data_IF_994123377706
#
_entry.id   IF_994123377706
#
_cell.length_a   1.000
_cell.length_b   1.000
_cell.length_c   1.000
_cell.angle_alpha   90.00
_cell.angle_beta   90.00
_cell.angle_gamma   90.00
#
_symmetry.space_group_name_H-M   'P 1'
#
loop_
_entity.id
_entity.type
_entity.pdbx_description
1 polymer ?
#
# COMPACT_ATOMS: atom_id res chain seq x y z
N UNK A 1 48.19 -30.30 10.94
CA UNK A 1 47.01 -29.17 11.93
C UNK A 1 45.78 -30.00 11.29
N UNK A 2 44.54 -30.29 12.07
CA UNK A 2 43.31 -31.18 11.32
C UNK A 2 42.53 -29.94 11.25
N UNK A 3 41.98 -29.53 10.05
CA UNK A 3 40.72 -28.07 9.87
C UNK A 3 39.64 -29.14 9.61
N UNK A 4 38.62 -28.92 10.46
CA UNK A 4 37.08 -29.27 10.12
C UNK A 4 36.28 -28.43 9.45
N UNK A 5 35.69 -28.26 8.80
CA UNK A 5 34.99 -27.36 7.98
C UNK A 5 33.52 -27.89 7.70
N UNK A 6 32.75 -26.89 8.33
CA UNK A 6 31.06 -27.69 8.85
C UNK A 6 30.66 -26.48 7.98
N UNK A 7 29.20 -26.95 7.17
CA UNK A 7 28.47 -26.23 6.07
C UNK A 7 27.57 -26.03 7.16
N UNK A 8 27.44 -24.57 6.90
CA UNK A 8 26.37 -24.28 7.80
C UNK A 8 25.39 -23.28 6.71
N UNK A 9 25.51 -23.53 5.61
CA UNK A 9 24.76 -22.69 4.57
C UNK A 9 23.08 -23.08 4.88
N UNK A 10 22.73 -24.04 5.48
CA UNK A 10 21.18 -24.05 5.47
C UNK A 10 20.51 -22.78 6.82
N UNK A 11 21.35 -23.36 8.04
CA UNK A 11 21.11 -21.97 9.28
C UNK A 11 21.51 -20.34 8.30
N UNK A 12 22.00 -20.40 7.60
CA UNK A 12 22.35 -19.03 7.03
C UNK A 12 21.53 -18.62 6.51
N UNK A 13 20.78 -19.85 5.32
CA UNK A 13 19.98 -19.05 4.49
C UNK A 13 18.38 -18.70 5.23
N UNK A 14 17.79 -20.18 6.55
CA UNK A 14 17.36 -19.61 7.20
C UNK A 14 16.94 -18.26 7.80
N UNK A 15 18.40 -17.73 8.64
CA UNK A 15 18.15 -16.42 8.94
C UNK A 15 18.09 -15.17 8.37
N UNK A 16 18.80 -15.78 6.67
CA UNK A 16 18.15 -14.59 5.96
C UNK A 16 17.07 -13.89 5.38
N UNK A 17 15.94 -15.35 5.09
CA UNK A 17 15.00 -15.36 4.42
C UNK A 17 14.00 -14.91 5.60
N UNK A 18 14.29 -14.97 6.97
CA UNK A 18 13.77 -14.86 8.43
C UNK A 18 13.77 -12.74 8.63
N UNK A 19 15.04 -12.97 8.24
CA UNK A 19 15.36 -10.96 7.89
C UNK A 19 14.34 -10.60 7.03
N UNK A 20 15.01 -10.52 5.88
CA UNK A 20 13.99 -10.31 4.55
C UNK A 20 12.40 -10.15 5.08
N UNK A 21 11.63 -11.47 5.64
CA UNK A 21 10.76 -10.87 6.37
C UNK A 21 10.24 -10.39 7.14
N UNK A 22 11.01 -9.87 8.40
CA UNK A 22 11.26 -8.70 9.16
C UNK A 22 11.53 -7.82 8.26
N UNK A 23 11.94 -7.51 7.47
CA UNK A 23 11.89 -5.93 6.73
C UNK A 23 10.67 -5.44 6.01
N UNK A 24 10.00 -6.64 5.45
CA UNK A 24 8.65 -6.62 4.74
C UNK A 24 8.13 -6.35 5.81
N UNK A 25 7.75 -7.01 6.81
CA UNK A 25 7.10 -6.42 7.63
C UNK A 25 6.77 -5.13 8.24
N UNK A 26 8.11 -4.57 8.44
CA UNK A 26 8.49 -2.97 8.66
C UNK A 26 8.25 -2.10 7.98
N UNK A 27 8.54 -2.95 6.99
CA UNK A 27 7.87 -1.68 5.19
C UNK A 27 6.52 -1.88 5.61
N UNK A 28 5.81 -2.92 5.17
CA UNK A 28 4.43 -2.82 5.42
C UNK A 28 3.83 -2.00 6.80
N UNK A 29 3.94 -2.13 7.77
CA UNK A 29 3.89 -1.32 8.75
C UNK A 29 3.97 0.42 8.35
N UNK A 30 4.97 0.67 8.00
CA UNK A 30 5.76 2.06 7.67
C UNK A 30 4.53 2.72 6.65
N UNK A 31 4.65 1.94 5.51
CA UNK A 31 3.48 2.06 4.50
C UNK A 31 2.22 1.98 4.61
N UNK A 32 1.82 1.31 5.28
CA UNK A 32 0.17 1.66 6.21
C UNK A 32 0.23 2.72 6.71
N UNK A 33 1.13 3.38 7.30
CA UNK A 33 1.52 4.40 8.75
C UNK A 33 0.65 5.48 7.52
N UNK A 34 1.97 5.42 6.38
CA UNK A 34 1.72 6.68 5.53
C UNK A 34 0.61 6.66 4.37
N UNK A 35 0.08 5.87 4.11
CA UNK A 35 -1.55 5.56 3.50
C UNK A 35 -2.26 6.32 4.10
N UNK A 36 -2.22 5.58 5.30
CA UNK A 36 -3.36 6.27 6.10
C UNK A 36 -3.44 7.25 6.78
N UNK A 37 -2.25 8.14 6.91
CA UNK A 37 -1.65 10.02 6.66
C UNK A 37 -2.28 10.04 5.56
N UNK A 38 -2.21 9.88 4.79
CA UNK A 38 -2.53 10.69 3.35
C UNK A 38 -4.15 10.06 3.04
N UNK A 39 -4.72 9.46 3.34
CA UNK A 39 -5.92 9.06 3.39
C UNK A 39 -6.94 10.06 3.34
N UNK A 40 -8.13 10.50 2.64
CA UNK A 40 -9.03 11.44 3.32
C UNK A 40 -9.83 11.06 4.21
N UNK A 41 -10.26 11.70 5.24
CA UNK A 41 -11.34 10.99 6.06
C UNK A 41 -12.66 11.68 6.17
N UNK A 42 -13.50 10.71 6.10
CA UNK A 42 -14.97 11.29 6.18
C UNK A 42 -15.79 10.97 7.36
N UNK A 43 -16.12 9.00 7.25
CA UNK A 43 -16.28 8.47 8.20
C UNK A 43 -15.75 7.56 8.93
N UNK A 44 -14.47 7.68 8.24
CA UNK A 44 -13.01 6.64 8.88
C UNK A 44 -12.96 5.54 8.25
N UNK A 45 -14.15 4.53 7.64
CA UNK A 45 -14.19 3.43 7.21
C UNK A 45 -13.05 3.31 6.09
N UNK A 46 -12.66 3.67 5.11
CA UNK A 46 -11.72 3.83 4.25
C UNK A 46 -10.24 3.64 4.92
N UNK A 47 -9.68 4.60 5.84
CA UNK A 47 -8.66 4.70 6.76
C UNK A 47 -8.50 3.70 7.65
N UNK A 48 -9.44 3.01 8.23
CA UNK A 48 -9.10 1.68 8.78
C UNK A 48 -9.67 0.59 8.06
N UNK A 49 -9.47 0.40 6.54
CA UNK A 49 -9.56 -0.60 5.70
C UNK A 49 -8.10 -0.73 5.16
N UNK A 50 -7.13 0.03 5.30
CA UNK A 50 -6.02 0.07 5.22
C UNK A 50 -5.15 -1.10 5.36
N UNK A 51 -4.78 -1.39 5.11
CA UNK A 51 -3.85 -2.75 5.61
C UNK A 51 -2.68 -3.17 4.66
N UNK A 52 -1.64 -3.71 5.28
CA UNK A 52 -0.93 -4.87 4.53
C UNK A 52 -0.38 -6.24 4.72
N UNK A 53 -0.04 -6.84 3.46
CA UNK A 53 0.07 -8.48 3.92
C UNK A 53 1.33 -8.70 2.70
N UNK A 54 2.45 -9.41 3.46
CA UNK A 54 3.35 -9.64 3.10
C UNK A 54 3.45 -10.97 2.47
N UNK A 55 4.18 -11.38 1.69
CA UNK A 55 4.10 -12.69 0.55
C UNK A 55 5.16 -13.32 0.77
N UNK A 56 5.80 -13.87 1.13
CA UNK A 56 7.16 -14.94 1.36
C UNK A 56 7.61 -15.14 -0.19
N UNK A 57 6.55 -15.69 -1.03
CA UNK A 57 7.11 -16.30 -2.05
C UNK A 57 7.84 -15.33 -2.86
N UNK A 58 7.06 -14.20 -3.10
CA UNK A 58 7.49 -13.23 -3.88
C UNK A 58 8.61 -11.99 -3.45
N UNK A 59 8.96 -12.14 -1.87
CA UNK A 59 9.51 -11.16 -1.56
C UNK A 59 9.01 -10.07 -1.49
N UNK A 60 7.86 -9.60 -1.39
CA UNK A 60 7.29 -8.75 -1.35
C UNK A 60 6.14 -8.03 -0.68
N UNK A 61 5.81 -7.22 0.04
CA UNK A 61 4.82 -6.46 0.63
C UNK A 61 3.82 -6.11 -0.13
N UNK A 62 2.49 -6.36 -0.17
CA UNK A 62 1.27 -5.42 -0.63
C UNK A 62 0.82 -4.39 0.58
N UNK A 63 0.08 -3.35 0.39
CA UNK A 63 -0.37 -1.95 0.89
C UNK A 63 -1.51 -1.73 -0.18
N UNK A 64 -2.89 -1.77 0.87
CA UNK A 64 -4.06 -1.82 0.23
C UNK A 64 -5.11 -1.69 0.97
N UNK A 65 -6.08 -1.81 0.55
CA UNK A 65 -7.81 -1.69 1.13
C UNK A 65 -8.72 -2.41 0.64
N UNK A 66 -9.27 -3.06 1.50
CA UNK A 66 -10.59 -4.14 0.98
C UNK A 66 -12.17 -3.38 0.90
N UNK A 67 -11.39 -2.12 0.77
CA UNK A 67 -12.91 -1.50 0.72
C UNK A 67 -13.32 -1.11 -0.99
N UNK A 68 -14.56 -1.37 -1.48
CA UNK A 68 -14.17 -1.80 -3.04
C UNK A 68 -14.36 0.22 -3.47
N UNK A 69 -14.44 0.79 -2.68
CA UNK A 69 -14.50 2.44 -3.32
C UNK A 69 -13.16 3.20 -2.56
N UNK A 70 -11.87 1.85 -2.74
CA UNK A 70 -10.68 2.53 -2.65
C UNK A 70 -10.37 3.06 -3.51
N UNK A 71 -10.41 2.78 -4.65
CA UNK A 71 -9.94 2.45 -6.20
C UNK A 71 -10.72 3.80 -6.23
N UNK A 72 -11.17 4.39 -6.32
CA UNK A 72 -12.58 5.69 -7.04
C UNK A 72 -11.30 6.80 -6.12
N UNK A 73 -10.98 6.86 -5.03
CA UNK A 73 -10.85 7.77 -3.89
C UNK A 73 -9.30 7.42 -4.46
N UNK A 74 -8.58 6.93 -4.34
CA UNK A 74 -7.16 6.72 -5.03
C UNK A 74 -7.13 7.41 -6.83
N UNK A 75 -8.07 7.26 -7.20
CA UNK A 75 -7.43 7.39 -8.79
C UNK A 75 -8.35 8.31 -9.65
N UNK A 76 -9.37 8.48 -9.16
CA UNK A 76 -11.03 9.43 -9.55
C UNK A 76 -11.78 8.97 -10.00
N UNK A 77 -13.18 9.17 -10.61
CA UNK A 77 -13.96 8.77 -11.30
C UNK A 77 -14.26 9.71 -11.93
N UNK A 78 -15.15 9.08 -13.56
CA UNK A 78 -15.75 10.11 -14.36
C UNK A 78 -15.03 10.56 -15.44
N UNK A 79 -15.26 12.36 -15.37
CA UNK A 79 -13.92 12.62 -16.36
C UNK A 79 -12.97 13.31 -15.53
N UNK A 80 -12.29 12.25 -14.27
CA UNK A 80 -10.74 12.17 -13.95
C UNK A 80 -10.80 11.44 -13.93
N UNK A 81 -11.08 10.43 -14.75
CA UNK A 81 -10.37 8.99 -14.43
C UNK A 81 -10.04 8.43 -16.50
N UNK A 82 -8.51 8.22 -16.76
CA UNK A 82 -8.61 7.58 -17.93
C UNK A 82 -9.42 6.33 -18.35
N UNK A 83 -10.65 6.35 -19.29
CA UNK A 83 -11.64 5.78 -19.67
C UNK A 83 -12.69 5.62 -18.97
N UNK A 84 -13.07 6.30 -17.66
CA UNK A 84 -14.30 6.92 -17.07
C UNK A 84 -14.89 7.88 -18.59
N UNK A 85 -16.21 8.08 -17.79
CA UNK A 85 -17.43 8.63 -18.13
C UNK A 85 -17.16 10.32 -18.44
N UNK A 86 -16.61 10.61 -20.10
CA UNK A 86 -16.37 11.82 -19.78
C UNK A 86 -17.72 13.21 -19.70
N UNK A 87 -19.01 12.61 -20.08
CA UNK A 87 -19.79 13.43 -20.06
C UNK A 87 -20.78 12.77 -18.83
N UNK A 88 -21.45 14.82 -17.72
CA UNK A 88 -21.67 14.81 -17.00
C UNK A 88 -22.87 14.26 -17.10
N UNK A 89 -23.37 13.64 -15.92
CA UNK A 89 -25.24 12.81 -15.66
C UNK A 89 -25.72 13.63 -14.66
N UNK A 90 -27.13 14.08 -15.36
CA UNK A 90 -27.98 14.78 -14.79
C UNK A 90 -28.96 13.72 -14.16
N UNK A 91 -29.66 13.68 -12.93
CA UNK A 91 -30.45 13.46 -12.60
C UNK A 91 -31.59 13.95 -11.59
N UNK A 92 -33.01 13.37 -11.72
CA UNK A 92 -33.69 14.57 -10.41
C UNK A 92 -33.91 13.65 -9.01
N UNK A 93 -33.63 13.96 -7.61
CA UNK A 93 -33.58 12.82 -7.00
C UNK A 93 -35.01 13.12 -6.34
N UNK A 94 -35.15 12.16 -5.39
CA UNK A 94 -36.87 12.30 -4.95
C UNK A 94 -37.47 13.17 -4.70
N UNK A 95 -36.84 13.89 -4.11
CA UNK A 95 -37.09 15.33 -3.80
C UNK A 95 -37.55 16.19 -4.60
N UNK A 96 -37.55 16.19 -6.15
CA UNK A 96 -37.79 16.72 -7.08
C UNK A 96 -36.54 17.37 -7.54
N UNK A 97 -34.98 17.92 -7.15
CA UNK A 97 -33.57 18.59 -6.83
C UNK A 97 -33.35 17.75 -8.21
N UNK A 98 -32.55 19.08 -8.77
CA UNK A 98 -31.78 18.29 -9.90
C UNK A 98 -30.27 17.97 -9.83
N UNK A 99 -29.82 17.43 -10.09
CA UNK A 99 -28.15 16.99 -9.71
C UNK A 99 -27.64 16.66 -11.20
N UNK A 100 -26.39 17.79 -11.19
CA UNK A 100 -25.08 17.73 -12.06
C UNK A 100 -23.68 16.98 -11.30
N UNK A 101 -23.80 15.49 -12.02
CA UNK A 101 -22.27 14.93 -11.76
C UNK A 101 -21.52 14.60 -12.68
N UNK A 102 -20.50 15.12 -11.77
CA UNK A 102 -19.15 15.36 -12.71
C UNK A 102 -17.94 14.07 -12.60
N UNK A 103 -18.45 13.19 -12.03
CA UNK A 103 -17.32 11.96 -10.95
C UNK A 103 -16.57 12.98 -9.97
N UNK A 104 -15.58 11.91 -9.16
CA UNK A 104 -15.24 12.46 -7.76
C UNK A 104 -13.57 12.63 -8.47
N UNK A 105 -12.67 13.92 -7.97
CA UNK A 105 -11.26 13.55 -8.17
C UNK A 105 -10.46 13.06 -7.02
N UNK A 106 -9.37 12.43 -8.49
CA UNK A 106 -8.39 11.84 -7.48
C UNK A 106 -8.02 12.41 -5.92
N UNK A 107 -7.60 11.71 -4.58
CA UNK A 107 -7.02 12.18 -3.59
C UNK A 107 -5.99 11.02 -3.23
N UNK A 108 -4.96 10.69 -3.97
CA UNK A 108 -4.07 9.56 -3.90
C UNK A 108 -3.41 9.55 -2.56
N UNK A 109 -3.43 8.25 -1.78
CA UNK A 109 -3.26 8.41 -0.51
C UNK A 109 -1.85 6.36 -1.15
N UNK A 110 -2.40 5.75 -1.43
CA UNK A 110 -1.47 4.28 -1.46
C UNK A 110 -0.19 4.75 -2.44
N UNK A 111 -0.19 5.45 -3.85
CA UNK A 111 0.79 5.51 -4.55
C UNK A 111 1.99 6.38 -3.84
N UNK A 112 1.55 7.55 -3.10
CA UNK A 112 2.25 8.73 -2.84
C UNK A 112 3.04 7.80 -1.42
N UNK A 113 2.16 6.98 -0.87
CA UNK A 113 2.63 6.41 0.50
C UNK A 113 3.86 5.34 -0.05
N UNK A 114 3.70 4.69 -0.70
CA UNK A 114 5.04 3.97 -1.33
C UNK A 114 6.19 4.64 -2.08
N UNK A 115 5.81 5.51 -3.27
CA UNK A 115 6.65 6.43 -3.56
C UNK A 115 7.49 7.31 -3.24
N UNK A 116 6.91 8.29 -2.46
CA UNK A 116 7.22 9.29 -1.76
C UNK A 116 8.33 8.66 -0.41
N UNK A 117 8.87 7.16 0.05
CA UNK A 117 9.20 6.82 0.67
C UNK A 117 10.26 5.83 0.92
N UNK A 118 10.93 6.25 -0.44
CA UNK A 118 11.46 5.17 -1.16
C UNK A 118 13.25 4.60 -0.19
N UNK A 119 13.40 5.61 -0.26
CA UNK A 119 14.71 5.71 0.74
C UNK A 119 15.05 4.94 2.38
N UNK A 120 13.52 5.29 2.34
CA UNK A 120 13.63 4.58 3.95
C UNK A 120 13.19 3.38 4.22
N UNK A 121 12.77 2.82 3.28
CA UNK A 121 12.32 1.52 3.23
C UNK A 121 13.40 0.68 2.52
N UNK A 122 14.57 1.27 2.05
CA UNK A 122 15.51 0.51 1.70
C UNK A 122 16.82 1.02 3.25
N UNK A 123 16.44 1.73 4.12
CA UNK A 123 17.15 2.35 5.35
C UNK A 123 16.32 0.75 6.22
N UNK A 124 15.25 0.48 5.95
CA UNK A 124 14.89 -0.66 6.87
C UNK A 124 15.40 -1.92 6.58
N UNK A 125 15.49 -2.36 5.15
CA UNK A 125 15.87 -3.64 4.55
C UNK A 125 17.20 -4.10 5.38
N UNK A 126 18.28 -2.55 4.74
CA UNK A 126 19.46 -2.54 5.25
C UNK A 126 19.87 -2.74 6.72
N UNK A 127 19.29 -2.35 7.31
CA UNK A 127 19.10 -2.35 8.99
C UNK A 127 18.65 -3.76 9.55
N UNK A 128 17.76 -4.48 8.40
CA UNK A 128 17.00 -6.07 9.17
C UNK A 128 18.48 -6.90 8.46
N UNK A 129 19.12 -6.64 7.42
CA UNK A 129 20.05 -7.63 6.85
C UNK A 129 21.43 -7.61 7.01
N UNK A 130 22.02 -6.19 7.97
CA UNK A 130 22.88 -6.51 8.51
C UNK A 130 23.02 -7.27 9.31
N UNK A 131 22.32 -7.42 10.18
CA UNK A 131 22.04 -7.61 11.68
C UNK A 131 22.00 -6.97 12.53
N UNK A 132 22.09 -6.76 14.07
CA UNK A 132 22.39 -6.20 14.70
C UNK A 132 24.24 -6.69 15.72
#
# INVERSE_FOLDING_TARGET
>A
MNVEITDNSAEFRAGMEAAVLRALEKCGLKGEEYAKKMCPVDTGNLHNSISHQVEPGEQAVYIGSNSEYAAYVELGTGKYYPGGRQDPWVYQDAKGNWHLTHGQRAQPYLKPAVAGHAKEYESIIKGELHGK
#
